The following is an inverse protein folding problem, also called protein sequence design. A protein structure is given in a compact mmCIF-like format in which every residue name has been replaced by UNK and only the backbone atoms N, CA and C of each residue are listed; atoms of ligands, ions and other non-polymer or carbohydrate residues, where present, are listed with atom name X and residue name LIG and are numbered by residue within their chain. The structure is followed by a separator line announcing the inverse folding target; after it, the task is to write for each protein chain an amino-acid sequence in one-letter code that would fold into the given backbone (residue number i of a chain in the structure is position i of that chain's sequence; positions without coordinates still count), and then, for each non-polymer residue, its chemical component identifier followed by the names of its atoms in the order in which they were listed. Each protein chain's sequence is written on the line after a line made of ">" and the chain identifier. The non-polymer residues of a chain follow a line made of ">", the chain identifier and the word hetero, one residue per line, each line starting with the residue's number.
data_IF_083939753712
#
_entry.id   IF_083939753712
#
_cell.length_a   1.000
_cell.length_b   1.000
_cell.length_c   1.000
_cell.angle_alpha   90.00
_cell.angle_beta   90.00
_cell.angle_gamma   90.00
#
_symmetry.space_group_name_H-M   'P 1'
#
loop_
_entity.id
_entity.type
_entity.pdbx_description
1 polymer ?
#
# COMPACT_ATOMS: atom_id res chain seq x y z
N UNK A 1 -25.26 -27.71 -12.72
CA UNK A 1 -24.21 -27.19 -12.32
C UNK A 1 -23.14 -27.99 -11.64
N UNK A 2 -22.04 -28.46 -12.29
CA UNK A 2 -21.59 -28.84 -11.06
C UNK A 2 -20.44 -27.79 -10.33
N UNK A 3 -20.75 -28.20 -9.36
CA UNK A 3 -19.52 -26.97 -8.05
C UNK A 3 -18.43 -28.14 -8.38
N UNK A 4 -17.18 -27.17 -8.75
CA UNK A 4 -15.98 -27.78 -8.69
C UNK A 4 -15.69 -28.25 -7.53
N UNK A 5 -14.75 -28.88 -6.86
CA UNK A 5 -14.22 -29.87 -5.64
C UNK A 5 -13.44 -28.62 -5.06
N UNK A 6 -13.54 -28.69 -3.52
CA UNK A 6 -12.72 -27.73 -3.09
C UNK A 6 -11.11 -28.20 -3.10
N UNK A 7 -10.47 -27.35 -3.85
CA UNK A 7 -9.25 -27.54 -4.42
C UNK A 7 -8.06 -27.16 -3.29
N UNK A 8 -8.32 -28.15 -1.95
CA UNK A 8 -6.81 -28.01 -0.77
C UNK A 8 -5.68 -29.43 -1.76
N UNK A 9 -4.80 -28.53 -1.95
CA UNK A 9 -3.46 -29.37 -2.42
C UNK A 9 -2.14 -28.95 -1.87
N UNK A 10 -1.16 -30.37 -1.68
CA UNK A 10 -0.17 -30.17 -0.80
C UNK A 10 0.75 -29.70 -2.04
N UNK A 11 1.11 -28.46 -1.48
CA UNK A 11 2.89 -27.79 -2.20
C UNK A 11 3.95 -28.62 -2.01
N UNK A 12 5.09 -29.15 -2.78
CA UNK A 12 5.87 -29.25 -2.80
C UNK A 12 7.11 -28.33 -3.28
N UNK A 13 7.95 -28.73 -2.87
CA UNK A 13 9.42 -27.35 -3.34
C UNK A 13 9.50 -27.39 -4.45
N UNK A 14 9.09 -28.68 -5.55
CA UNK A 14 9.20 -29.01 -7.29
C UNK A 14 7.94 -27.92 -7.76
N UNK A 15 6.96 -27.44 -6.33
CA UNK A 15 6.20 -27.18 -7.26
C UNK A 15 6.13 -25.39 -7.33
N UNK A 16 6.58 -24.81 -6.25
CA UNK A 16 7.24 -23.37 -6.01
C UNK A 16 8.50 -22.71 -6.96
N UNK A 17 8.68 -24.06 -7.82
CA UNK A 17 10.01 -23.58 -8.71
C UNK A 17 9.53 -22.15 -9.46
N UNK A 18 10.91 -21.37 -9.61
CA UNK A 18 10.17 -19.72 -10.46
C UNK A 18 9.23 -18.88 -10.06
N UNK A 19 8.55 -19.51 -8.92
CA UNK A 19 7.09 -18.74 -8.18
C UNK A 19 7.74 -16.91 -8.05
N UNK A 20 8.88 -17.04 -6.96
CA UNK A 20 9.48 -15.72 -6.89
C UNK A 20 10.01 -14.28 -7.63
N UNK A 21 10.05 -14.85 -8.97
CA UNK A 21 9.96 -14.25 -10.41
C UNK A 21 8.30 -13.68 -11.16
N UNK A 22 7.72 -14.70 -10.76
CA UNK A 22 5.91 -14.19 -11.00
C UNK A 22 5.22 -13.66 -10.45
N UNK A 23 4.26 -12.37 -11.29
CA UNK A 23 3.25 -11.63 -10.75
C UNK A 23 1.85 -12.31 -11.29
N UNK A 24 1.15 -12.06 -10.24
CA UNK A 24 -0.27 -12.81 -9.98
C UNK A 24 -0.45 -13.55 -9.03
N UNK A 25 -1.54 -14.74 -9.29
CA UNK A 25 -1.31 -15.51 -8.26
C UNK A 25 -1.96 -16.73 -8.70
N UNK A 26 -0.60 -17.95 -8.57
CA UNK A 26 -0.71 -19.02 -9.07
C UNK A 26 -1.60 -20.36 -8.40
N UNK A 27 -2.12 -20.07 -7.06
CA UNK A 27 -3.20 -20.23 -6.17
C UNK A 27 -4.41 -19.91 -6.49
N UNK A 28 -4.58 -18.95 -7.31
CA UNK A 28 -5.89 -17.85 -7.67
C UNK A 28 -5.89 -17.36 -6.10
N UNK A 29 -6.89 -15.70 -6.78
CA UNK A 29 -7.50 -14.91 -5.07
C UNK A 29 -8.21 -14.45 -5.76
N UNK A 30 -9.55 -14.58 -5.13
CA UNK A 30 -11.11 -14.07 -4.66
C UNK A 30 -11.45 -13.17 -3.78
N UNK A 31 -12.14 -12.24 -3.89
CA UNK A 31 -12.63 -11.00 -2.55
C UNK A 31 -14.13 -12.02 -2.24
N UNK A 32 -14.03 -13.27 -2.13
CA UNK A 32 -14.87 -13.55 -1.36
C UNK A 32 -15.12 -14.04 0.16
N UNK A 33 -15.67 -13.65 0.46
CA UNK A 33 -15.33 -13.45 2.14
C UNK A 33 -16.39 -14.93 3.11
N UNK A 34 -15.74 -15.28 4.05
CA UNK A 34 -16.23 -16.70 4.60
C UNK A 34 -17.47 -16.49 5.48
N UNK A 35 -17.80 -15.44 5.89
CA UNK A 35 -19.03 -15.15 6.59
C UNK A 35 -20.73 -16.08 6.21
N UNK A 36 -20.48 -16.03 4.72
CA UNK A 36 -21.18 -17.03 4.85
C UNK A 36 -21.32 -18.48 3.97
N UNK A 37 -20.00 -19.04 4.28
CA UNK A 37 -19.68 -20.21 4.35
C UNK A 37 -18.87 -20.77 5.20
N UNK A 38 -18.64 -20.39 6.89
CA UNK A 38 -18.16 -20.40 8.26
C UNK A 38 -18.16 -21.88 8.38
N UNK A 39 -19.22 -22.50 8.13
CA UNK A 39 -19.22 -24.18 8.43
C UNK A 39 -18.91 -25.17 7.63
N UNK A 40 -18.89 -24.27 6.30
CA UNK A 40 -18.17 -25.74 5.12
C UNK A 40 -16.75 -25.26 4.91
N UNK A 41 -16.17 -24.13 5.51
CA UNK A 41 -14.59 -24.36 5.65
C UNK A 41 -14.36 -24.66 7.33
N UNK A 42 -15.00 -24.67 8.45
CA UNK A 42 -14.67 -25.52 9.34
C UNK A 42 -14.95 -26.95 8.74
N UNK A 43 -15.59 -27.49 8.38
CA UNK A 43 -15.96 -28.90 7.76
C UNK A 43 -14.13 -29.15 6.98
N UNK A 44 -13.88 -28.70 6.01
CA UNK A 44 -12.83 -29.16 5.16
C UNK A 44 -11.53 -28.50 6.06
N UNK A 45 -11.67 -27.80 6.87
CA UNK A 45 -10.45 -27.53 7.84
C UNK A 45 -10.16 -28.82 8.92
N UNK A 46 -11.25 -29.55 9.40
CA UNK A 46 -11.46 -30.74 9.80
C UNK A 46 -11.16 -31.96 9.30
N UNK A 47 -11.78 -32.06 7.81
CA UNK A 47 -11.39 -33.14 6.68
C UNK A 47 -9.97 -33.51 6.52
N UNK A 48 -9.47 -32.07 6.10
CA UNK A 48 -7.65 -31.81 5.96
C UNK A 48 -6.76 -31.84 7.41
N UNK A 49 -7.35 -31.81 8.49
CA UNK A 49 -6.39 -31.77 9.89
C UNK A 49 -5.53 -30.10 9.57
N UNK A 50 -6.28 -29.78 9.02
CA UNK A 50 -5.32 -27.76 8.99
C UNK A 50 -5.62 -27.82 10.75
N UNK A 51 -3.78 -27.45 11.12
CA UNK A 51 -3.33 -26.85 12.61
C UNK A 51 -3.35 -25.42 12.54
N UNK A 52 -2.73 -24.93 11.36
CA UNK A 52 -2.81 -23.19 11.15
C UNK A 52 -3.18 -23.18 10.01
N UNK A 53 -3.37 -21.12 10.04
CA UNK A 53 -3.79 -20.99 8.73
C UNK A 53 -2.80 -19.59 8.29
N UNK A 54 -2.19 -19.36 7.20
CA UNK A 54 -1.44 -18.22 6.70
C UNK A 54 -2.65 -17.94 5.68
N UNK A 55 -3.11 -16.63 5.43
CA UNK A 55 -3.74 -16.04 4.67
C UNK A 55 -2.77 -14.97 4.17
N UNK A 56 -2.58 -14.90 2.94
CA UNK A 56 -1.91 -13.52 1.78
C UNK A 56 -3.16 -12.76 0.85
N UNK A 57 -3.57 -11.33 1.63
CA UNK A 57 -4.23 -10.56 0.33
C UNK A 57 -4.39 -9.30 0.98
N UNK A 58 -5.31 -8.77 0.89
CA UNK A 58 -5.76 -6.96 0.63
C UNK A 58 -6.67 -7.06 1.61
N UNK A 59 -7.70 -6.14 1.71
CA UNK A 59 -8.05 -5.70 2.89
C UNK A 59 -9.89 -6.65 2.76
N UNK A 60 -9.80 -7.66 1.92
CA UNK A 60 -10.67 -8.61 2.45
C UNK A 60 -9.71 -9.75 3.15
N UNK A 61 -8.98 -10.29 3.06
CA UNK A 61 -7.97 -10.76 3.61
C UNK A 61 -7.92 -10.54 5.39
N UNK A 62 -8.32 -9.58 5.85
CA UNK A 62 -8.21 -9.17 7.00
C UNK A 62 -9.58 -9.22 7.17
N UNK A 63 -10.43 -8.76 6.71
CA UNK A 63 -11.72 -9.06 6.98
C UNK A 63 -11.84 -10.15 7.09
N UNK A 64 -11.46 -11.45 6.38
CA UNK A 64 -11.58 -12.53 6.43
C UNK A 64 -11.10 -13.14 7.60
N UNK A 65 -10.16 -12.89 8.23
CA UNK A 65 -9.38 -13.15 9.26
C UNK A 65 -10.06 -12.85 10.53
N UNK A 66 -11.04 -11.81 10.70
CA UNK A 66 -11.90 -11.17 11.65
C UNK A 66 -13.07 -11.95 11.30
N UNK A 67 -13.56 -12.37 10.82
CA UNK A 67 -14.67 -13.01 10.63
C UNK A 67 -14.24 -14.72 11.15
N UNK A 68 -12.92 -15.36 10.70
CA UNK A 68 -12.60 -16.61 11.14
C UNK A 68 -12.49 -16.51 12.80
N UNK A 69 -11.74 -15.55 13.28
CA UNK A 69 -11.85 -15.13 14.61
C UNK A 69 -12.91 -14.73 15.18
N UNK A 70 -13.83 -14.46 15.07
CA UNK A 70 -15.79 -14.26 16.07
C UNK A 70 -16.03 -15.98 15.75
N UNK A 71 -16.36 -16.52 14.67
CA UNK A 71 -16.27 -17.59 14.59
C UNK A 71 -15.64 -18.68 15.42
N UNK A 72 -14.95 -18.60 16.03
CA UNK A 72 -14.21 -19.48 17.43
C UNK A 72 -15.00 -19.87 18.43
N UNK A 73 -15.61 -18.89 18.72
CA UNK A 73 -16.75 -19.15 19.48
C UNK A 73 -17.86 -20.06 19.54
N UNK A 74 -17.87 -20.40 17.93
CA UNK A 74 -18.76 -21.54 17.38
C UNK A 74 -18.16 -22.63 16.79
N UNK A 75 -17.13 -22.22 16.54
CA UNK A 75 -16.13 -23.36 15.97
C UNK A 75 -15.05 -23.85 15.82
N UNK A 76 -14.42 -24.50 17.03
CA UNK A 76 -13.31 -25.18 17.34
C UNK A 76 -12.26 -25.59 16.25
N UNK A 77 -12.69 -25.43 15.27
CA UNK A 77 -11.44 -25.42 13.77
C UNK A 77 -10.53 -24.26 13.60
N UNK A 78 -11.32 -23.51 14.02
CA UNK A 78 -10.95 -21.73 13.84
C UNK A 78 -9.50 -21.57 14.82
N UNK A 79 -9.90 -22.34 16.34
CA UNK A 79 -9.20 -22.45 17.73
C UNK A 79 -7.72 -22.53 17.27
N UNK A 80 -6.96 -22.39 16.26
CA UNK A 80 -6.08 -22.58 15.62
C UNK A 80 -5.12 -21.42 15.38
N UNK A 81 -3.95 -21.27 15.36
CA UNK A 81 -2.71 -20.49 14.95
C UNK A 81 -3.46 -19.54 13.61
N UNK A 82 -3.69 -18.59 13.24
CA UNK A 82 -3.96 -17.86 12.20
C UNK A 82 -2.70 -16.41 11.80
N UNK A 83 -2.40 -16.79 10.88
CA UNK A 83 -1.64 -15.29 10.31
C UNK A 83 -1.88 -14.73 9.50
N UNK A 84 -1.96 -13.80 9.12
CA UNK A 84 -2.11 -12.78 7.76
C UNK A 84 -1.46 -11.81 7.44
N UNK A 85 -0.70 -12.06 6.26
CA UNK A 85 0.38 -11.12 5.16
C UNK A 85 -0.87 -10.23 5.05
N UNK A 86 -0.28 -8.85 4.42
CA UNK A 86 -0.91 -7.65 4.31
C UNK A 86 -0.21 -7.81 2.29
N UNK A 87 -1.08 -7.79 1.07
CA UNK A 87 -0.63 -7.91 -0.30
C UNK A 87 -1.58 -7.46 -0.53
N UNK A 88 -1.40 -6.28 -1.16
CA UNK A 88 -2.66 -5.30 -2.08
C UNK A 88 -1.77 -4.23 -2.63
N UNK A 89 -1.50 -3.37 -3.57
CA UNK A 89 -1.08 -2.57 -4.35
C UNK A 89 -1.68 -1.36 -3.46
N UNK A 90 -2.97 -1.11 -3.06
CA UNK A 90 -3.41 -0.19 -2.24
C UNK A 90 -2.73 0.63 -1.24
N UNK A 91 -2.01 -0.50 -0.37
CA UNK A 91 -1.57 -0.08 0.46
C UNK A 91 -2.52 0.24 1.72
N UNK A 92 -3.42 -0.44 2.03
CA UNK A 92 -4.95 0.08 2.49
C UNK A 92 -5.15 -1.29 3.59
N UNK A 93 -4.51 -1.72 4.12
CA UNK A 93 -4.35 -2.86 4.91
C UNK A 93 -3.79 -1.83 6.54
N UNK A 94 -4.76 -1.95 7.53
CA UNK A 94 -4.36 -1.48 8.76
C UNK A 94 -3.14 -2.47 9.45
N UNK A 95 -2.69 -1.89 10.17
CA UNK A 95 -1.51 -2.36 11.42
C UNK A 95 -0.39 -2.43 10.34
N UNK A 96 -0.11 -2.39 9.18
CA UNK A 96 1.32 -2.33 8.29
C UNK A 96 1.23 -1.14 7.05
N UNK A 97 2.41 -0.52 7.23
CA UNK A 97 2.85 0.66 6.66
C UNK A 97 3.06 0.77 5.45
N UNK A 98 3.56 -0.66 4.75
CA UNK A 98 3.86 -1.04 3.78
C UNK A 98 3.18 -2.67 3.69
N UNK A 99 2.60 -2.96 2.49
CA UNK A 99 2.10 -4.14 2.19
C UNK A 99 2.99 -4.60 0.58
N UNK A 100 2.89 -6.15 0.44
CA UNK A 100 3.42 -6.66 -0.68
C UNK A 100 2.66 -6.28 -1.95
N UNK A 101 3.68 -6.06 -2.91
CA UNK A 101 2.94 -5.78 -4.15
C UNK A 101 3.10 -3.87 -4.13
N UNK A 102 2.85 -3.21 -2.96
CA UNK A 102 2.84 -1.82 -3.00
C UNK A 102 3.96 -0.88 -3.52
N UNK A 103 5.39 -1.51 -3.32
CA UNK A 103 6.27 -1.19 -4.33
C UNK A 103 6.07 -1.00 -5.79
N UNK A 104 6.38 -2.70 -6.03
CA UNK A 104 5.57 -2.90 -7.84
C UNK A 104 4.95 -1.85 -8.28
N UNK A 105 4.25 -1.22 -7.96
CA UNK A 105 2.80 -0.96 -8.29
C UNK A 105 3.53 0.67 -8.17
N UNK A 106 3.97 1.28 -7.37
CA UNK A 106 4.81 2.51 -7.51
C UNK A 106 6.02 2.64 -8.60
N UNK A 107 6.77 1.71 -8.57
CA UNK A 107 7.29 1.72 -9.84
C UNK A 107 6.63 1.51 -11.47
N UNK A 108 6.07 1.03 -11.23
CA UNK A 108 5.23 1.28 -12.57
C UNK A 108 4.22 2.21 -12.68
N UNK A 109 3.37 2.95 -11.65
CA UNK A 109 3.32 4.74 -11.81
C UNK A 109 4.17 5.43 -11.70
N UNK A 110 5.73 5.42 -11.84
CA UNK A 110 6.76 6.12 -11.82
C UNK A 110 7.08 6.25 -13.52
N UNK A 111 7.47 4.96 -13.71
CA UNK A 111 7.59 4.52 -15.10
C UNK A 111 6.72 5.17 -16.29
N UNK A 112 5.44 4.83 -15.84
CA UNK A 112 4.47 5.70 -16.78
C UNK A 112 4.72 7.10 -16.62
N UNK A 113 4.46 7.89 -15.70
CA UNK A 113 4.69 8.69 -15.59
C UNK A 113 5.93 9.46 -16.22
N UNK A 114 7.11 8.87 -16.18
CA UNK A 114 8.15 9.51 -16.69
C UNK A 114 8.35 9.26 -18.32
N UNK A 115 7.82 8.31 -18.71
CA UNK A 115 7.15 7.63 -20.19
C UNK A 115 6.17 9.17 -20.74
N UNK A 116 5.36 9.81 -20.12
CA UNK A 116 4.65 10.53 -20.33
C UNK A 116 5.33 12.08 -20.20
N UNK A 117 5.77 12.15 -19.62
CA UNK A 117 6.75 13.18 -19.17
C UNK A 117 7.82 13.58 -20.61
N UNK A 118 8.40 12.45 -20.57
CA UNK A 118 9.20 12.67 -22.03
C UNK A 118 8.53 12.76 -22.94
N UNK A 119 7.49 12.51 -23.76
CA UNK A 119 6.49 12.54 -24.49
C UNK A 119 5.93 13.94 -24.13
N UNK A 120 5.66 14.39 -23.39
CA UNK A 120 5.13 15.65 -22.59
C UNK A 120 6.40 16.73 -23.31
N UNK A 121 7.37 16.63 -23.21
CA UNK A 121 8.93 17.88 -23.55
C UNK A 121 9.06 17.21 -25.18
N UNK A 122 8.90 16.80 -26.15
CA UNK A 122 8.49 16.71 -27.18
C UNK A 122 7.29 17.67 -27.96
N UNK A 123 6.65 18.04 -27.25
CA UNK A 123 5.38 19.07 -27.84
C UNK A 123 4.93 20.01 -27.13
N UNK A 124 4.10 20.97 -27.33
CA UNK A 124 3.86 21.90 -26.83
C UNK A 124 3.57 21.69 -25.58
N UNK A 125 3.57 22.82 -24.54
CA UNK A 125 2.49 22.48 -23.43
C UNK A 125 1.82 21.99 -23.18
N UNK A 126 2.09 21.39 -22.44
CA UNK A 126 1.28 20.04 -22.00
C UNK A 126 1.07 19.65 -20.34
N UNK A 127 -0.63 19.62 -19.76
CA UNK A 127 -0.77 19.13 -18.65
C UNK A 127 -1.02 17.32 -19.01
N UNK A 128 -1.08 16.78 -17.98
CA UNK A 128 -1.08 15.25 -17.75
C UNK A 128 -1.75 14.74 -16.48
N UNK A 129 -3.52 14.44 -16.32
CA UNK A 129 -4.13 14.16 -15.73
C UNK A 129 -3.93 12.01 -15.68
N UNK A 130 -3.12 11.94 -14.47
CA UNK A 130 -3.16 10.42 -14.03
C UNK A 130 -4.33 9.62 -13.40
N UNK A 131 -5.33 9.09 -13.52
CA UNK A 131 -5.70 8.26 -12.65
C UNK A 131 -4.89 6.69 -12.12
N UNK A 132 -4.67 7.05 -10.73
CA UNK A 132 -4.13 5.75 -9.98
C UNK A 132 -5.33 4.84 -9.50
N UNK A 133 -4.99 3.80 -9.41
CA UNK A 133 -5.92 2.78 -8.11
C UNK A 133 -5.30 3.20 -6.90
N UNK A 134 -6.42 2.46 -6.14
CA UNK A 134 -5.79 2.81 -4.70
C UNK A 134 -7.52 2.40 -3.68
N UNK A 135 -8.50 2.27 -4.78
CA UNK A 135 -10.34 2.27 -3.53
C UNK A 135 -10.11 4.09 -2.57
N UNK A 136 -10.34 3.62 -1.80
CA UNK A 136 -9.77 5.23 -1.24
C UNK A 136 -9.28 5.45 -0.41
N UNK A 137 -7.65 4.97 -1.06
CA UNK A 137 -6.43 4.81 -0.54
C UNK A 137 -5.57 5.76 -1.19
N UNK A 138 -5.42 6.73 -1.05
CA UNK A 138 -3.98 7.88 -1.72
C UNK A 138 -3.11 7.55 -1.91
N UNK A 139 -2.14 6.16 -1.54
CA UNK A 139 -1.24 5.86 -1.09
C UNK A 139 -0.13 6.09 -2.38
N UNK A 140 -0.99 5.73 -3.32
CA UNK A 140 -0.40 5.39 -4.98
C UNK A 140 -0.11 6.97 -5.48
N UNK A 141 -1.40 7.47 -5.29
CA UNK A 141 -1.28 9.35 -5.65
C UNK A 141 -0.44 10.10 -5.06
N UNK A 142 -0.31 9.67 -4.08
CA UNK A 142 0.62 10.69 -3.23
C UNK A 142 2.21 9.90 -3.56
N UNK A 143 2.19 8.70 -2.74
CA UNK A 143 4.19 8.27 -2.95
C UNK A 143 4.61 8.25 -4.19
N UNK A 144 3.70 7.86 -5.04
CA UNK A 144 3.90 7.90 -6.78
C UNK A 144 3.94 9.18 -7.49
N UNK A 145 2.68 10.59 -7.12
CA UNK A 145 3.32 11.45 -7.27
C UNK A 145 4.46 11.89 -6.92
N UNK A 146 4.60 12.29 -5.48
CA UNK A 146 6.04 12.16 -5.26
C UNK A 146 7.11 11.94 -6.16
N UNK A 147 7.31 11.07 -6.30
CA UNK A 147 8.05 10.28 -6.97
C UNK A 147 8.73 10.52 -8.02
N UNK A 148 7.14 10.64 -8.74
CA UNK A 148 7.73 11.36 -10.37
C UNK A 148 7.43 12.64 -10.41
N UNK A 149 7.42 13.66 -9.19
CA UNK A 149 7.46 14.91 -9.73
C UNK A 149 6.27 15.54 -9.83
N UNK A 150 5.26 15.18 -9.43
CA UNK A 150 3.71 15.58 -9.98
C UNK A 150 3.14 17.24 -9.23
N UNK A 151 2.99 17.72 -9.65
CA UNK A 151 2.26 18.98 -9.46
C UNK A 151 1.10 18.92 -8.48
N UNK A 152 0.61 18.15 -8.54
CA UNK A 152 -0.52 18.21 -7.75
C UNK A 152 -1.19 16.46 -7.61
N UNK A 153 -1.63 15.94 -6.55
CA UNK A 153 -2.37 14.75 -6.02
C UNK A 153 -3.81 15.13 -5.53
N UNK A 154 -4.46 14.50 -6.04
CA UNK A 154 -5.82 13.98 -5.88
C UNK A 154 -6.12 12.97 -4.86
N UNK A 155 -6.93 12.90 -3.51
CA UNK A 155 -6.71 11.73 -2.82
C UNK A 155 -8.53 12.08 -2.15
N UNK A 156 -8.96 11.12 -1.04
CA UNK A 156 -9.70 10.62 -0.81
C UNK A 156 -9.46 11.19 0.76
N UNK A 157 -9.04 11.35 1.37
CA UNK A 157 -8.17 11.88 2.97
C UNK A 157 -7.83 13.05 3.09
N UNK A 158 -7.53 13.75 1.50
CA UNK A 158 -7.70 15.04 1.58
C UNK A 158 -8.95 15.93 1.05
N UNK A 159 -10.32 16.26 1.12
CA UNK A 159 -11.05 16.70 0.64
C UNK A 159 -10.21 17.95 -0.12
N UNK A 160 -11.05 18.24 -1.41
CA UNK A 160 -10.94 19.42 -2.40
C UNK A 160 -12.02 19.63 -3.15
N UNK A 161 -12.11 20.99 -3.14
CA UNK A 161 -13.62 21.65 -3.86
C UNK A 161 -13.02 22.84 -5.26
N UNK A 162 -13.76 22.79 -5.67
CA UNK A 162 -13.74 23.47 -7.56
C UNK A 162 -12.47 24.67 -7.40
N UNK A 163 -12.23 25.34 -5.91
CA UNK A 163 -11.43 26.48 -5.89
C UNK A 163 -9.74 25.66 -6.01
N UNK A 164 -9.93 24.59 -5.20
CA UNK A 164 -8.91 23.69 -5.28
C UNK A 164 -8.27 23.78 -6.73
N UNK A 165 -9.04 23.46 -7.53
CA UNK A 165 -9.08 22.85 -9.34
C UNK A 165 -8.39 24.06 -9.49
N UNK A 166 -9.05 25.03 -9.46
CA UNK A 166 -9.02 26.33 -10.34
C UNK A 166 -7.45 26.93 -9.62
N UNK A 167 -7.09 27.03 -8.51
CA UNK A 167 -5.20 27.03 -7.97
C UNK A 167 -4.83 26.53 -8.51
N UNK A 168 -5.08 25.20 -8.71
CA UNK A 168 -4.09 24.41 -9.15
C UNK A 168 -4.01 24.79 -10.39
N UNK A 169 -5.10 24.82 -12.08
CA UNK A 169 -5.12 25.60 -12.71
C UNK A 169 -4.38 26.55 -12.95
N UNK A 170 -4.73 28.28 -12.31
CA UNK A 170 -3.70 29.31 -12.23
C UNK A 170 -2.35 29.07 -11.93
N UNK A 171 -2.24 27.85 -10.73
CA UNK A 171 -0.40 27.35 -10.76
C UNK A 171 0.28 26.75 -12.08
N UNK A 172 -0.15 25.94 -12.84
CA UNK A 172 -0.13 25.30 -13.97
C UNK A 172 -0.34 26.20 -14.67
N UNK A 173 -0.64 27.04 -15.09
CA UNK A 173 -0.46 28.47 -16.02
C UNK A 173 0.59 29.26 -16.00
N UNK A 174 0.73 29.78 -14.75
CA UNK A 174 1.81 30.77 -14.51
C UNK A 174 3.32 29.85 -14.50
N UNK A 175 3.57 27.80 -14.20
CA UNK A 175 4.69 27.15 -14.53
C UNK A 175 4.94 26.92 -16.09
N UNK A 176 3.98 26.76 -16.72
CA UNK A 176 3.60 26.74 -18.38
C UNK A 176 4.66 28.24 -19.10
N UNK A 177 4.48 28.99 -18.26
CA UNK A 177 5.39 30.38 -18.57
C UNK A 177 7.19 30.78 -18.13
N UNK A 178 7.13 29.41 -17.31
CA UNK A 178 9.04 29.34 -16.99
C UNK A 178 9.29 28.40 -18.19
N UNK A 179 10.57 27.73 -17.87
CA UNK A 179 11.34 26.95 -18.52
C UNK A 179 11.07 25.70 -18.79
N UNK A 180 10.20 25.05 -17.78
CA UNK A 180 9.50 23.92 -17.89
C UNK A 180 7.91 23.93 -17.68
N UNK A 181 7.90 23.56 -19.09
CA UNK A 181 6.74 23.52 -19.86
C UNK A 181 5.25 22.36 -20.30
N UNK A 182 5.68 22.05 -18.90
CA UNK A 182 4.80 20.14 -18.48
C UNK A 182 3.73 20.67 -17.24
N UNK A 183 3.08 19.79 -16.81
CA UNK A 183 2.24 19.66 -15.64
C UNK A 183 2.13 18.34 -15.47
N UNK A 184 1.99 17.36 -14.26
CA UNK A 184 1.79 16.05 -14.04
C UNK A 184 0.54 16.16 -12.76
N UNK A 185 -0.40 15.49 -12.91
CA UNK A 185 -1.39 15.78 -11.77
C UNK A 185 -2.06 14.30 -11.82
N UNK A 186 -1.64 13.47 -10.51
CA UNK A 186 -2.37 12.48 -9.86
C UNK A 186 -3.86 12.70 -9.51
N UNK A 187 -4.54 11.35 -9.74
CA UNK A 187 -6.00 11.73 -9.03
C UNK A 187 -6.20 10.36 -8.89
N UNK A 188 -6.50 9.63 -7.49
CA UNK A 188 -6.98 8.52 -6.94
C UNK A 188 -8.21 8.62 -7.50
N UNK A 189 -8.38 6.91 -7.50
CA UNK A 189 -10.11 6.75 -8.45
C UNK A 189 -10.84 6.91 -8.08
N UNK A 190 -10.71 7.17 -6.18
CA UNK A 190 -12.14 7.35 -5.44
C UNK A 190 -12.02 8.49 -4.46
N UNK A 191 -11.32 9.29 -4.85
CA UNK A 191 -10.94 10.81 -4.26
C UNK A 191 -12.25 12.05 -3.97
N UNK A 192 -13.38 11.67 -4.83
CA UNK A 192 -14.43 12.16 -4.95
C UNK A 192 -15.04 11.43 -6.27
N UNK A 193 -16.21 11.64 -5.66
CA UNK A 193 -17.43 10.64 -6.77
C UNK A 193 -18.11 11.46 -7.92
N UNK A 194 -18.00 13.09 -7.65
CA UNK A 194 -18.24 14.12 -8.94
C UNK A 194 -17.17 14.63 -9.52
N UNK A 195 -16.09 14.90 -8.95
CA UNK A 195 -15.02 15.48 -9.56
C UNK A 195 -14.14 14.06 -10.05
N UNK A 196 -14.38 13.43 -11.24
CA UNK A 196 -13.93 12.49 -11.77
C UNK A 196 -12.79 13.01 -12.91
N UNK A 197 -12.00 11.89 -13.58
CA UNK A 197 -10.62 12.51 -14.31
C UNK A 197 -11.69 13.06 -15.55
N UNK A 198 -12.48 13.15 -15.96
CA UNK A 198 -12.86 13.35 -17.35
C UNK A 198 -13.50 15.30 -17.37
N UNK A 199 -14.33 15.14 -15.31
CA UNK A 199 -13.98 16.37 -14.99
C UNK A 199 -13.18 17.48 -15.03
N UNK A 200 -11.83 17.13 -14.28
CA UNK A 200 -10.68 17.42 -14.03
C UNK A 200 -10.34 17.91 -15.34
N UNK A 201 -10.28 16.65 -16.60
CA UNK A 201 -9.75 17.31 -17.53
C UNK A 201 -10.48 18.08 -18.96
N UNK A 202 -12.01 17.74 -18.52
CA UNK A 202 -12.63 19.12 -19.51
C UNK A 202 -12.25 20.76 -18.56
N UNK A 203 -12.03 20.36 -16.95
CA UNK A 203 -12.21 21.96 -16.39
C UNK A 203 -10.51 22.68 -16.74
N UNK A 204 -9.81 21.59 -16.94
CA UNK A 204 -8.54 22.27 -16.99
C UNK A 204 -8.43 22.49 -18.85
N UNK A 205 -8.73 21.60 -18.99
CA UNK A 205 -9.05 22.05 -21.01
C UNK A 205 -9.58 23.92 -20.61
N UNK A 206 -10.65 23.92 -20.25
CA UNK A 206 -11.30 24.92 -20.37
C UNK A 206 -10.51 26.37 -19.49
N UNK A 207 -10.15 26.13 -18.75
CA UNK A 207 -9.66 27.17 -17.73
C UNK A 207 -8.06 27.05 -18.03
N UNK A 208 -7.64 25.85 -18.54
CA UNK A 208 -6.56 26.36 -19.10
C UNK A 208 -5.79 27.46 -20.01
N UNK A 209 -7.06 27.87 -20.72
CA UNK A 209 -7.35 29.35 -21.97
C UNK A 209 -5.99 28.74 -22.65
N UNK A 210 -6.15 28.03 -23.53
CA UNK A 210 -5.41 27.41 -24.70
C UNK A 210 -3.57 27.43 -24.04
N UNK A 211 -3.53 28.37 -22.92
CA UNK A 211 -1.88 27.97 -22.47
C UNK A 211 -1.09 27.17 -21.96
N UNK A 212 -2.04 25.63 -22.15
CA UNK A 212 -1.73 24.32 -22.26
C UNK A 212 -2.61 23.91 -23.05
N UNK A 213 -2.14 22.70 -23.39
CA UNK A 213 -3.39 21.29 -23.43
C UNK A 213 -3.58 20.41 -22.47
N UNK A 214 -4.88 19.98 -22.29
CA UNK A 214 -4.97 18.77 -21.28
C UNK A 214 -4.85 16.97 -21.56
N UNK A 215 -4.57 16.17 -21.02
CA UNK A 215 -4.36 14.72 -21.45
C UNK A 215 -4.97 14.11 -20.14
N UNK A 216 -5.47 13.22 -20.77
CA UNK A 216 -6.28 12.13 -19.36
C UNK A 216 -5.31 10.78 -19.53
N UNK A 217 -5.11 9.95 -18.53
CA UNK A 217 -4.64 9.00 -18.68
C UNK A 217 -4.99 7.87 -17.46
N UNK A 218 -6.07 6.87 -17.83
CA UNK A 218 -6.42 6.31 -16.70
C UNK A 218 -5.50 4.65 -16.60
N UNK A 219 -4.39 4.59 -15.69
CA UNK A 219 -3.37 3.37 -15.69
C UNK A 219 -3.92 1.69 -15.65
N UNK A 220 -5.31 2.31 -14.90
CA UNK A 220 -5.91 0.58 -14.45
C UNK A 220 -5.05 -0.43 -13.87
N UNK A 221 -4.98 -1.24 -14.88
CA UNK A 221 -4.49 -2.76 -13.95
C UNK A 221 -3.21 -2.88 -14.66
N UNK A 222 -2.41 -1.77 -15.07
CA UNK A 222 -0.83 -1.85 -15.40
C UNK A 222 -0.04 -1.58 -14.20
N UNK A 223 -1.20 -0.93 -13.32
CA UNK A 223 -0.46 -0.76 -12.00
C UNK A 223 -0.23 -2.12 -11.14
N UNK A 224 -0.51 -3.37 -11.14
CA UNK A 224 -0.44 -4.19 -10.82
C UNK A 224 1.35 -4.74 -10.93
N UNK A 225 1.61 -4.08 -12.28
CA UNK A 225 2.91 -4.74 -12.62
C UNK A 225 2.82 -6.02 -13.59
N UNK A 226 4.01 -6.17 -13.37
CA UNK A 226 4.12 -7.78 -14.67
C UNK A 226 5.22 -8.59 -13.33
N UNK A 227 6.33 -8.21 -13.36
CA UNK A 227 6.72 -8.82 -12.67
C UNK A 227 7.39 -8.10 -11.25
N UNK A 228 7.19 -8.69 -9.82
CA UNK A 228 7.49 -8.05 -8.86
C UNK A 228 8.51 -7.12 -8.66
N UNK A 229 8.91 -6.43 -7.96
CA UNK A 229 10.20 -5.63 -8.20
C UNK A 229 11.11 -5.99 -6.84
N UNK A 230 12.38 -6.01 -6.85
CA UNK A 230 13.42 -7.02 -6.26
C UNK A 230 13.12 -6.48 -4.53
N UNK A 231 12.27 -5.13 -4.07
CA UNK A 231 12.12 -5.26 -3.19
C UNK A 231 10.74 -6.04 -2.76
N UNK A 232 9.81 -6.05 -3.53
CA UNK A 232 8.59 -6.41 -2.89
C UNK A 232 9.09 -8.38 -2.79
N UNK A 233 9.98 -8.92 -3.87
CA UNK A 233 10.47 -10.19 -3.56
C UNK A 233 10.84 -10.44 -2.47
N UNK A 234 11.96 -10.12 -2.08
CA UNK A 234 13.13 -10.04 -1.10
C UNK A 234 11.77 -9.40 0.26
N UNK A 235 10.99 -8.73 0.14
CA UNK A 235 10.15 -8.66 1.40
C UNK A 235 9.23 -9.56 1.66
N UNK A 236 8.43 -10.07 0.96
CA UNK A 236 7.71 -11.17 0.60
C UNK A 236 8.20 -11.97 1.60
N UNK A 237 9.00 -12.86 1.10
CA UNK A 237 10.68 -13.79 1.24
C UNK A 237 10.32 -13.50 2.75
N UNK A 238 11.17 -12.51 3.39
CA UNK A 238 11.06 -11.83 4.80
C UNK A 238 10.28 -11.91 5.68
N UNK A 239 8.97 -11.58 5.05
CA UNK A 239 8.26 -11.55 5.76
C UNK A 239 7.23 -12.91 5.93
N UNK A 240 7.54 -13.72 4.83
CA UNK A 240 6.62 -14.85 4.99
C UNK A 240 7.63 -15.82 5.68
N UNK A 241 9.02 -15.90 5.66
CA UNK A 241 9.74 -16.82 6.98
C UNK A 241 9.63 -16.31 8.39
N UNK A 242 9.29 -15.38 8.51
CA UNK A 242 9.10 -14.38 10.09
C UNK A 242 7.53 -15.03 10.42
N UNK A 243 6.81 -14.74 9.34
CA UNK A 243 5.10 -15.64 9.67
C UNK A 243 5.32 -16.96 9.91
N UNK A 244 5.72 -18.16 9.01
CA UNK A 244 6.43 -19.50 9.63
C UNK A 244 7.42 -19.61 10.76
N UNK A 245 7.95 -18.83 11.43
CA UNK A 245 8.76 -19.40 12.46
C UNK A 245 7.77 -18.75 13.47
N UNK A 246 6.89 -17.98 13.19
CA UNK A 246 5.69 -17.40 14.52
C UNK A 246 4.79 -18.01 14.83
N UNK A 247 4.10 -19.39 13.20
CA UNK A 247 3.41 -20.08 13.24
C UNK A 247 3.67 -21.60 13.86
N UNK A 248 4.65 -21.55 13.43
CA UNK A 248 5.39 -23.28 13.76
C UNK A 248 5.63 -22.97 15.57
N UNK A 249 6.24 -21.70 16.12
CA UNK A 249 6.20 -21.65 17.62
C UNK A 249 5.06 -21.29 18.49
N UNK A 250 3.69 -20.76 17.71
CA UNK A 250 2.38 -21.13 18.54
C UNK A 250 1.62 -22.25 18.08
N UNK A 251 2.11 -23.16 16.99
CA UNK A 251 1.67 -24.76 17.31
C UNK A 251 2.26 -25.40 18.13
N UNK A 252 3.80 -25.30 18.66
CA UNK A 252 3.93 -25.75 19.99
C UNK A 252 3.31 -25.58 20.79
N UNK A 253 3.56 -23.89 21.46
CA UNK A 253 3.05 -23.56 22.80
C UNK A 253 1.09 -24.02 23.11
N UNK A 254 0.35 -24.26 21.76
CA UNK A 254 -0.62 -24.20 21.64
C UNK A 254 -1.19 -26.11 21.45
N UNK A 255 0.09 -26.90 21.07
CA UNK A 255 -0.57 -28.03 21.15
C UNK A 255 -0.84 -28.82 22.73
N UNK A 256 -2.00 -29.08 22.62
CA UNK A 256 -2.61 -29.81 23.93
C UNK A 256 -3.18 -31.28 23.86
N UNK A 257 -2.92 -32.43 24.48
CA UNK A 257 -4.06 -33.68 24.17
C UNK A 257 -4.22 -34.36 23.12
N UNK A 258 -3.01 -34.10 22.55
CA UNK A 258 -3.20 -34.33 20.95
C UNK A 258 -3.38 -33.56 19.59
N UNK A 259 -3.99 -32.23 20.28
CA UNK A 259 -4.59 -31.63 19.15
C UNK A 259 -4.22 -29.94 19.17
N UNK A 260 -4.04 -29.02 18.50
CA UNK A 260 -3.75 -28.21 18.51
C UNK A 260 -4.84 -26.59 19.11
N UNK A 261 -4.84 -26.31 20.11
CA UNK A 261 -6.07 -25.23 20.63
C UNK A 261 -5.45 -24.03 21.03
N UNK A 262 -5.95 -22.66 19.98
CA UNK A 262 -5.15 -21.43 20.34
C UNK A 262 -6.52 -20.38 20.05
N UNK A 263 -6.94 -20.36 21.12
CA UNK A 263 -8.02 -19.22 21.36
C UNK A 263 -7.86 -17.86 22.00
N UNK A 264 -6.85 -17.50 21.71
CA UNK A 264 -6.13 -16.15 22.53
C UNK A 264 -6.29 -15.21 21.18
N UNK A 265 -5.97 -13.84 21.47
CA UNK A 265 -6.48 -12.51 20.52
C UNK A 265 -4.72 -12.74 20.19
N UNK A 266 -3.73 -13.27 20.60
CA UNK A 266 -2.22 -13.39 20.13
C UNK A 266 -2.16 -14.68 19.12
N UNK A 267 -3.15 -15.88 18.91
CA UNK A 267 -3.27 -16.70 18.02
C UNK A 267 -3.48 -16.31 16.43
N UNK A 268 -4.12 -15.27 16.97
CA UNK A 268 -4.66 -14.61 15.51
C UNK A 268 -4.33 -12.90 15.05
N UNK A 269 -3.12 -13.00 14.55
CA UNK A 269 -2.41 -11.64 13.96
C UNK A 269 -2.59 -11.36 12.56
N UNK A 270 -2.34 -10.38 12.85
CA UNK A 270 -1.90 -9.54 11.20
C UNK A 270 -0.01 -9.05 11.27
N UNK A 271 0.60 -9.42 10.43
CA UNK A 271 2.35 -9.55 10.51
C UNK A 271 2.36 -8.33 9.96
N UNK A 272 2.97 -7.19 9.95
CA UNK A 272 2.68 -5.69 9.35
C UNK A 272 4.00 -5.26 9.76
N UNK A 273 4.36 -4.39 8.89
CA UNK A 273 5.57 -3.52 8.97
C UNK A 273 5.41 -2.17 9.68
N UNK A 274 5.77 -1.82 11.21
CA UNK A 274 5.63 -0.42 11.45
C UNK A 274 7.01 0.07 11.73
N UNK A 275 7.11 0.97 11.09
CA UNK A 275 8.36 1.88 10.98
C UNK A 275 9.40 1.18 10.30
N UNK A 276 10.42 0.83 11.27
CA UNK A 276 11.57 -0.61 11.14
C UNK A 276 11.41 -1.65 11.51
N UNK A 277 10.16 -2.17 12.12
CA UNK A 277 9.81 -3.67 12.83
C UNK A 277 8.70 -4.34 12.16
N UNK A 278 8.93 -5.65 11.94
CA UNK A 278 8.00 -6.35 11.85
C UNK A 278 7.38 -6.90 12.98
N UNK A 279 6.02 -7.09 12.99
CA UNK A 279 5.02 -6.80 14.27
C UNK A 279 3.76 -7.75 14.07
N UNK A 280 3.92 -8.69 14.71
CA UNK A 280 2.60 -9.13 14.98
C UNK A 280 1.59 -8.50 15.89
N UNK A 281 0.50 -8.27 15.39
CA UNK A 281 -0.85 -7.50 15.92
C UNK A 281 -2.43 -8.25 15.97
N UNK A 282 -2.33 -8.71 17.03
CA UNK A 282 -3.91 -9.43 17.29
C UNK A 282 -5.13 -8.29 16.03
N UNK A 283 -5.64 -9.02 15.51
CA UNK A 283 -6.69 -8.71 13.99
C UNK A 283 -7.85 -8.01 14.93
N UNK A 284 -8.08 -8.56 15.75
CA UNK A 284 -9.18 -7.15 16.70
C UNK A 284 -8.68 -6.19 17.29
N UNK A 285 -7.50 -5.92 17.91
CA UNK A 285 -7.40 -4.63 18.06
C UNK A 285 -7.03 -3.50 17.01
N UNK A 286 -6.86 -4.20 15.79
CA UNK A 286 -6.89 -3.40 14.21
C UNK A 286 -8.34 -2.98 14.18
N UNK A 287 -9.12 -3.22 14.62
CA UNK A 287 -10.35 -3.02 14.25
C UNK A 287 -10.96 -1.52 14.66
N UNK A 288 -10.45 -1.06 15.33
CA UNK A 288 -10.63 0.24 16.19
C UNK A 288 -9.78 1.25 15.54
N UNK A 289 -8.55 0.98 14.84
CA UNK A 289 -7.90 1.44 13.76
C UNK A 289 -8.11 1.68 12.26
N UNK A 290 -9.85 0.76 11.77
CA UNK A 290 -10.21 0.41 10.52
C UNK A 290 -11.48 1.58 9.97
N UNK A 291 -11.38 1.87 9.44
CA UNK A 291 -12.52 2.33 8.86
C UNK A 291 -12.78 1.60 7.67
N UNK A 292 -13.78 0.45 7.96
CA UNK A 292 -14.91 -0.36 6.92
C UNK A 292 -15.34 -0.28 5.89
N UNK A 293 -16.00 1.25 5.93
CA UNK A 293 -17.22 1.62 4.88
C UNK A 293 -15.88 2.27 3.88
N UNK A 294 -15.21 2.59 3.94
CA UNK A 294 -14.02 2.93 2.83
C UNK A 294 -12.92 2.18 2.66
N UNK A 295 -12.73 1.35 3.26
CA UNK A 295 -11.51 0.19 3.79
C UNK A 295 -10.06 0.44 3.72
N UNK A 296 -9.61 1.59 4.44
CA UNK A 296 -8.68 2.09 4.86
C UNK A 296 -8.50 2.10 6.38
N UNK A 297 -7.21 2.42 6.54
CA UNK A 297 -6.81 2.76 7.98
C UNK A 297 -7.19 4.14 8.14
N UNK A 298 -7.26 4.10 9.49
CA UNK A 298 -7.75 5.64 10.08
C UNK A 298 -6.42 6.85 10.09
N UNK A 299 -5.28 6.44 9.86
CA UNK A 299 -3.78 6.61 10.45
C UNK A 299 -2.99 6.01 9.01
N UNK A 300 -2.81 7.13 8.44
CA UNK A 300 -1.55 6.77 7.45
C UNK A 300 -0.28 7.70 7.78
N UNK A 301 0.99 7.00 7.74
CA UNK A 301 2.41 7.77 7.48
C UNK A 301 2.29 8.64 6.63
N UNK A 302 1.89 8.17 5.86
CA UNK A 302 2.36 8.99 3.97
C UNK A 302 1.61 10.36 3.87
N UNK A 303 0.84 10.86 4.70
CA UNK A 303 -0.33 12.11 4.67
C UNK A 303 0.81 12.95 4.95
N UNK A 304 1.90 12.59 6.03
CA UNK A 304 2.91 13.83 6.67
C UNK A 304 3.79 14.18 5.63
N UNK A 305 3.77 13.57 4.33
CA UNK A 305 4.51 14.17 2.83
C UNK A 305 3.70 14.79 2.22
N UNK A 306 2.38 15.52 2.45
CA UNK A 306 1.85 16.21 1.90
C UNK A 306 1.91 17.36 1.32
N UNK A 307 2.24 17.70 2.39
CA UNK A 307 2.92 19.51 2.50
C UNK A 307 4.57 19.63 1.73
N UNK A 308 5.04 18.36 1.29
CA UNK A 308 6.74 18.91 0.96
C UNK A 308 6.02 18.46 -0.38
N UNK A 309 5.13 18.11 -1.21
CA UNK A 309 4.65 18.06 -2.58
C UNK A 309 4.20 19.37 -2.81
N UNK A 310 3.21 19.98 -2.20
CA UNK A 310 3.44 21.80 -2.78
C UNK A 310 4.39 22.53 -2.44
N UNK A 311 5.32 22.16 -1.59
CA UNK A 311 6.48 22.75 -1.41
C UNK A 311 7.48 22.77 -3.13
N UNK A 312 7.81 21.26 -2.97
CA UNK A 312 8.66 20.75 -3.82
C UNK A 312 7.73 21.27 -5.55
N UNK A 313 6.52 21.59 -5.70
CA UNK A 313 5.96 21.67 -6.69
C UNK A 313 6.30 23.44 -7.12
N UNK A 314 6.57 24.01 -5.98
CA UNK A 314 6.44 25.50 -6.04
C UNK A 314 4.91 25.96 -5.80
N UNK A 315 4.27 25.62 -5.13
CA UNK A 315 2.77 26.14 -4.61
C UNK A 315 3.15 27.48 -3.35
N UNK A 316 2.53 28.70 -4.04
CA UNK A 316 2.88 30.34 -3.02
C UNK A 316 1.90 29.26 -1.77
N UNK A 317 2.24 29.03 -1.31
CA UNK A 317 1.92 28.43 0.46
C UNK A 317 2.97 28.97 1.90
N UNK A 318 1.72 29.96 2.42
CA UNK A 318 2.41 30.43 3.68
C UNK A 318 2.52 29.45 4.63
N UNK A 319 3.88 28.34 4.93
CA UNK A 319 4.06 27.67 6.31
C UNK A 319 4.61 28.46 7.52
N UNK A 320 3.93 27.95 8.04
CA UNK A 320 4.42 29.14 9.65
C UNK A 320 5.33 27.93 9.93
N UNK A 321 6.69 28.18 9.91
CA UNK A 321 7.76 27.38 10.50
C UNK A 321 7.78 27.54 11.66
N UNK A 322 7.54 27.01 12.78
CA UNK A 322 7.09 26.90 13.88
C UNK A 322 8.31 25.60 14.35
N UNK A 323 9.24 25.69 13.56
CA UNK A 323 10.24 24.18 14.13
C UNK A 323 11.72 25.15 13.89
N UNK A 324 12.09 26.19 14.77
CA UNK A 324 13.60 26.46 15.04
C UNK A 324 14.76 25.37 14.82
N UNK A 325 14.54 24.27 14.41
CA UNK A 325 15.86 23.22 14.02
C UNK A 325 16.80 23.83 12.95
N UNK A 326 17.60 25.01 13.97
CA UNK A 326 18.88 24.86 12.76
C UNK A 326 19.77 23.55 12.52
N UNK A 327 19.95 23.19 11.25
CA UNK A 327 20.35 22.20 10.50
C UNK A 327 22.03 22.64 11.02
N UNK A 328 22.32 21.97 11.83
CA UNK A 328 23.82 22.06 12.09
C UNK A 328 24.48 20.57 11.26
N UNK A 329 25.45 21.64 10.34
CA UNK A 329 26.79 20.92 9.90
C UNK A 329 27.41 19.80 10.12
N UNK A 330 27.15 18.61 9.96
CA UNK A 330 27.94 17.48 10.83
C UNK A 330 29.44 17.36 10.51
N UNK A 331 29.92 18.41 11.30
CA UNK A 331 31.28 18.41 11.31
C UNK A 331 32.27 17.27 11.90
N UNK A 332 33.02 16.51 10.84
CA UNK A 332 33.81 15.33 11.19
C UNK A 332 34.43 15.50 12.60
N UNK A 333 34.36 15.26 13.23
CA UNK A 333 35.22 15.08 14.67
C UNK A 333 36.68 14.00 14.08
N UNK A 334 37.54 14.89 13.66
CA UNK A 334 38.55 13.84 13.62
C UNK A 334 39.37 13.68 15.24
N UNK A 335 39.80 12.36 15.53
CA UNK A 335 40.15 12.17 16.49
C UNK A 335 41.18 12.97 16.73
N UNK A 336 41.88 13.63 18.00
CA UNK A 336 43.04 14.22 18.50
C UNK A 336 44.01 12.67 18.19
N UNK A 337 45.27 12.89 17.67
CA UNK A 337 46.36 12.31 17.97
C UNK A 337 46.52 12.53 19.35
N UNK A 338 47.07 11.74 19.91
CA UNK A 338 47.14 11.69 21.80
C UNK A 338 49.00 11.87 21.34
N UNK A 339 49.34 12.74 21.45
CA UNK A 339 50.53 13.22 22.26
C UNK A 339 51.28 11.92 23.09
N UNK A 340 52.22 11.49 21.79
CA UNK A 340 53.24 10.39 22.48
C UNK A 340 54.52 11.75 22.62
N UNK A 341 55.15 11.99 23.81
CA UNK A 341 56.01 12.07 24.50
C UNK A 341 55.98 12.96 25.91
N UNK A 342 56.21 12.42 26.93
CA UNK A 342 57.26 12.76 27.72
C UNK A 342 57.35 11.77 28.92
N UNK A 343 58.80 11.62 28.84
CA UNK A 343 59.11 10.29 29.98
C UNK A 343 60.02 11.49 31.06
N UNK A 344 59.35 11.05 31.84
CA UNK A 344 60.48 10.84 33.43
C UNK A 344 60.07 9.86 34.40
#
# INVERSE_FOLDING_TARGET
>A
MLSSPPQIREIKWADVGGWTGQGGSLLGTKRTLPAKHVEKIAEQMRMNNINALLIVGGFEAFESLLQLYEARTTYEEFCIPMCMLPATISNNVPGTDLSIGADTALNAIVETCDRIKQSASGTKRRVFIIETMGGYCGYLASVGGLAAGADAAYIYEEPFDIKDLQANVEHLTEKMKTSIQRGLVLRNENCNENYTTDFIYQLYSEEGKGVFDSRKNVLGHMQQGGAPSPFDRNFGTKISAKAMQWVTKKLTETFRHGRVFANTEDSCCLLGMRRRALVFQPVVQLKDETDFVHRIPKEQWWLKLRPLMKILAKYKTSYDVSDSGQLEHVIRNRPKESDASVAM
#
